data_IF_701554393624
#
_entry.id   IF_701554393624
#
_cell.length_a   1.000
_cell.length_b   1.000
_cell.length_c   1.000
_cell.angle_alpha   90.00
_cell.angle_beta   90.00
_cell.angle_gamma   90.00
#
_symmetry.space_group_name_H-M   'P 1'
#
loop_
_entity.id
_entity.type
_entity.pdbx_description
1 polymer ?
#
# COMPACT_ATOMS: atom_id res chain seq x y z
N UNK A 1 -46.52 -22.89 -52.57
CA UNK A 1 -46.61 -21.38 -51.86
C UNK A 1 -45.54 -21.64 -50.30
N UNK A 2 -44.44 -21.08 -50.72
CA UNK A 2 -43.60 -20.64 -49.56
C UNK A 2 -43.94 -19.37 -48.62
N UNK A 3 -44.18 -19.42 -47.81
CA UNK A 3 -44.76 -18.17 -46.56
C UNK A 3 -43.17 -18.10 -46.18
N UNK A 4 -42.55 -16.61 -46.17
CA UNK A 4 -41.83 -16.19 -46.08
C UNK A 4 -41.86 -15.16 -44.75
N UNK A 5 -41.39 -16.04 -43.53
CA UNK A 5 -41.59 -15.47 -42.00
C UNK A 5 -41.16 -14.32 -41.65
N UNK A 6 -41.46 -12.90 -42.22
CA UNK A 6 -40.64 -11.44 -41.84
C UNK A 6 -40.67 -11.55 -40.12
N UNK A 7 -39.00 -11.49 -40.18
CA UNK A 7 -38.61 -11.19 -38.64
C UNK A 7 -38.43 -9.78 -38.54
N UNK A 8 -40.06 -9.32 -37.13
CA UNK A 8 -39.59 -7.99 -37.12
C UNK A 8 -38.46 -7.61 -36.21
N UNK A 9 -37.78 -6.74 -36.99
CA UNK A 9 -36.66 -6.20 -35.78
C UNK A 9 -36.87 -5.00 -35.73
N UNK A 10 -37.29 -5.24 -34.34
CA UNK A 10 -37.32 -4.25 -33.48
C UNK A 10 -36.14 -3.25 -33.16
N UNK A 11 -36.08 -1.88 -33.59
CA UNK A 11 -35.22 -0.86 -33.35
C UNK A 11 -35.11 -0.38 -32.18
N UNK A 12 -33.61 -0.09 -31.73
CA UNK A 12 -33.77 0.73 -30.40
C UNK A 12 -34.19 2.05 -30.45
N UNK A 13 -34.72 2.67 -29.97
CA UNK A 13 -34.75 4.45 -30.31
C UNK A 13 -33.62 5.04 -29.88
N UNK A 14 -33.64 6.35 -30.66
CA UNK A 14 -32.26 6.89 -29.92
C UNK A 14 -32.36 7.38 -28.60
N UNK A 15 -33.79 7.90 -28.35
CA UNK A 15 -33.95 8.26 -27.21
C UNK A 15 -33.59 7.72 -26.04
N UNK A 16 -33.40 6.31 -26.55
CA UNK A 16 -33.67 5.19 -25.33
C UNK A 16 -32.05 5.33 -25.09
N UNK A 17 -31.12 5.25 -26.53
CA UNK A 17 -29.58 5.60 -26.32
C UNK A 17 -29.57 6.90 -25.35
N UNK A 18 -29.88 7.77 -25.78
CA UNK A 18 -29.32 9.11 -25.07
C UNK A 18 -29.78 9.05 -23.74
N UNK A 19 -30.52 8.51 -23.07
CA UNK A 19 -31.20 8.41 -21.30
C UNK A 19 -30.32 7.84 -21.09
N UNK A 20 -29.55 6.63 -21.69
CA UNK A 20 -28.55 5.51 -21.07
C UNK A 20 -27.10 6.36 -20.47
N UNK A 21 -27.02 7.11 -21.90
CA UNK A 21 -25.62 7.65 -21.40
C UNK A 21 -25.16 8.77 -21.05
N UNK A 22 -26.40 9.30 -20.79
CA UNK A 22 -26.68 10.66 -20.04
C UNK A 22 -26.62 9.67 -18.26
N UNK A 23 -27.18 8.53 -18.03
CA UNK A 23 -27.78 8.07 -16.75
C UNK A 23 -25.81 7.75 -16.39
N UNK A 24 -25.08 7.47 -17.44
CA UNK A 24 -23.72 6.14 -17.32
C UNK A 24 -22.25 7.21 -16.94
N UNK A 25 -22.98 8.85 -17.89
CA UNK A 25 -22.32 9.87 -17.47
C UNK A 25 -21.79 10.77 -16.03
N UNK A 26 -23.00 10.45 -15.88
CA UNK A 26 -23.68 10.75 -13.85
C UNK A 26 -23.61 10.11 -13.12
N UNK A 27 -23.36 8.73 -12.99
CA UNK A 27 -22.86 7.62 -12.72
C UNK A 27 -21.11 7.30 -12.48
N UNK A 28 -20.44 7.65 -13.64
CA UNK A 28 -19.92 8.01 -13.84
C UNK A 28 -18.15 8.81 -12.86
N UNK A 29 -19.61 10.26 -12.80
CA UNK A 29 -18.89 11.25 -12.19
C UNK A 29 -18.41 11.31 -10.66
N UNK A 30 -20.05 10.61 -10.00
CA UNK A 30 -19.91 10.18 -8.98
C UNK A 30 -18.91 8.88 -8.64
N UNK A 31 -18.68 8.21 -9.38
CA UNK A 31 -18.18 7.12 -8.97
C UNK A 31 -16.33 7.78 -8.91
N UNK A 32 -16.01 8.47 -9.86
CA UNK A 32 -14.70 8.95 -9.89
C UNK A 32 -14.10 9.37 -8.77
N UNK A 33 -15.15 10.21 -8.02
CA UNK A 33 -15.10 11.07 -6.92
C UNK A 33 -14.36 10.22 -5.95
N UNK A 34 -15.68 9.06 -5.37
CA UNK A 34 -15.36 8.40 -4.39
C UNK A 34 -14.63 6.88 -4.26
N UNK A 35 -13.55 7.24 -5.65
CA UNK A 35 -12.58 5.67 -5.29
C UNK A 35 -11.73 6.51 -5.53
N UNK A 36 -11.17 7.69 -5.59
CA UNK A 36 -9.91 8.26 -5.26
C UNK A 36 -10.03 8.14 -3.54
N UNK A 37 -10.98 8.51 -2.75
CA UNK A 37 -11.03 8.57 -1.09
C UNK A 37 -10.71 7.22 -0.82
N UNK A 38 -10.79 6.25 -1.66
CA UNK A 38 -11.12 4.94 -1.41
C UNK A 38 -9.35 4.26 -1.50
N UNK A 39 -9.07 4.53 -2.43
CA UNK A 39 -7.40 3.80 -2.89
C UNK A 39 -6.65 4.55 -1.98
N UNK A 40 -6.72 6.11 -1.83
CA UNK A 40 -5.83 6.67 -0.35
C UNK A 40 -6.23 5.72 0.84
N UNK A 41 -7.26 5.77 1.86
CA UNK A 41 -7.37 5.25 2.59
C UNK A 41 -6.99 3.80 2.61
N UNK A 42 -6.90 2.57 1.44
CA UNK A 42 -6.54 1.36 1.42
C UNK A 42 -4.16 1.47 1.19
N UNK A 43 -4.19 2.68 0.71
CA UNK A 43 -2.56 3.09 0.53
C UNK A 43 -2.20 3.03 2.37
N UNK A 44 -3.02 4.37 2.56
CA UNK A 44 -2.27 4.49 3.81
C UNK A 44 -2.25 3.38 5.19
N UNK A 45 -4.10 2.08 5.22
CA UNK A 45 -3.74 1.23 5.69
C UNK A 45 -2.80 0.28 5.59
N UNK A 46 -2.67 -0.03 4.18
CA UNK A 46 -1.52 -1.02 3.70
C UNK A 46 -0.08 -0.26 4.18
N UNK A 47 -0.17 1.23 4.32
CA UNK A 47 1.38 1.36 4.61
C UNK A 47 1.75 1.14 5.91
N UNK A 48 0.65 2.14 6.63
CA UNK A 48 0.65 1.41 8.22
C UNK A 48 0.80 -0.30 8.81
N UNK A 49 0.38 -0.52 7.95
CA UNK A 49 0.42 -2.19 7.91
C UNK A 49 1.87 -2.51 7.80
N UNK A 50 2.39 -2.02 6.97
CA UNK A 50 3.65 -2.59 6.71
C UNK A 50 4.88 -2.15 7.78
N UNK A 51 4.32 -0.86 8.01
CA UNK A 51 5.45 -0.61 9.23
C UNK A 51 4.85 -1.27 10.29
N UNK A 52 3.96 -1.27 11.03
CA UNK A 52 4.28 -1.85 12.35
C UNK A 52 4.27 -3.69 11.96
N UNK A 53 4.09 -4.05 11.11
CA UNK A 53 5.33 -5.45 10.71
C UNK A 53 6.78 -5.08 10.87
N UNK A 54 7.22 -3.97 10.07
CA UNK A 54 8.52 -3.64 10.15
C UNK A 54 8.98 -3.69 11.33
N UNK A 55 8.27 -2.57 12.32
CA UNK A 55 8.50 -2.51 13.76
C UNK A 55 8.49 -3.67 14.44
N UNK A 56 8.16 -4.71 14.02
CA UNK A 56 8.07 -5.82 14.87
C UNK A 56 9.11 -6.73 14.70
N UNK A 57 9.61 -7.04 13.42
CA UNK A 57 10.67 -7.46 13.02
C UNK A 57 11.87 -6.54 13.54
N UNK A 58 12.12 -5.84 13.82
CA UNK A 58 13.34 -5.04 14.19
C UNK A 58 13.43 -4.96 15.39
N UNK A 59 11.97 -5.05 16.45
CA UNK A 59 12.32 -5.45 17.41
C UNK A 59 12.55 -6.58 17.94
N UNK A 60 12.09 -7.94 16.78
CA UNK A 60 12.41 -9.02 17.40
C UNK A 60 14.26 -9.33 17.07
N UNK A 61 14.97 -8.26 16.37
CA UNK A 61 16.31 -8.40 15.74
C UNK A 61 16.86 -7.66 17.36
N UNK A 62 16.04 -6.98 17.86
CA UNK A 62 17.18 -5.55 19.15
C UNK A 62 16.95 -6.93 20.38
N UNK A 63 15.46 -7.80 20.51
CA UNK A 63 15.63 -8.88 21.75
C UNK A 63 16.80 -10.23 21.30
N UNK A 64 17.20 -10.20 20.43
CA UNK A 64 18.06 -11.15 20.02
C UNK A 64 19.61 -10.65 19.98
N UNK A 65 19.94 -9.41 19.39
CA UNK A 65 21.64 -9.00 18.98
C UNK A 65 21.84 -7.82 20.60
N UNK A 66 20.47 -7.30 20.84
CA UNK A 66 20.97 -6.57 21.99
C UNK A 66 21.11 -5.25 21.15
N UNK A 67 20.78 -4.75 19.74
CA UNK A 67 20.81 -3.90 19.21
C UNK A 67 19.31 -3.58 17.97
N UNK A 68 19.03 -2.29 17.77
CA UNK A 68 18.39 -2.30 16.37
C UNK A 68 19.18 -2.79 14.79
N UNK A 69 18.69 -3.04 14.19
CA UNK A 69 19.13 -3.55 12.84
C UNK A 69 19.86 -2.14 12.34
N UNK A 70 21.05 -2.09 11.58
CA UNK A 70 21.25 -0.68 10.44
C UNK A 70 20.09 -1.03 9.22
N UNK A 71 20.45 0.09 8.50
CA UNK A 71 20.09 0.25 7.54
C UNK A 71 20.49 -0.70 6.08
N UNK A 72 21.85 -1.27 6.16
CA UNK A 72 22.51 -1.94 5.28
C UNK A 72 21.99 -3.79 6.06
N UNK A 73 21.38 -4.21 6.88
CA UNK A 73 21.29 -5.21 7.45
C UNK A 73 19.38 -5.09 7.04
N UNK A 74 18.93 -4.08 7.22
CA UNK A 74 17.36 -4.01 6.82
C UNK A 74 16.90 -3.96 4.95
N UNK A 75 17.85 -3.37 4.74
CA UNK A 75 18.29 -3.61 3.26
C UNK A 75 18.59 -4.83 1.98
N UNK A 76 19.03 -6.02 3.51
CA UNK A 76 19.81 -7.09 3.35
C UNK A 76 18.33 -7.90 3.95
N UNK A 77 17.22 -7.55 4.35
CA UNK A 77 16.19 -8.55 4.51
C UNK A 77 16.42 -8.92 5.93
N UNK A 78 17.25 -8.66 7.03
CA UNK A 78 17.75 -8.55 8.05
C UNK A 78 17.72 -10.72 8.46
N UNK A 79 18.35 -10.97 7.20
CA UNK A 79 18.96 -12.21 7.31
C UNK A 79 20.33 -12.55 8.05
N UNK A 80 20.11 -13.58 9.35
CA UNK A 80 20.66 -13.87 10.39
C UNK A 80 20.41 -15.30 10.64
N UNK A 81 21.66 -16.35 10.45
CA UNK A 81 21.12 -17.92 10.83
C UNK A 81 20.34 -17.94 12.49
N UNK A 82 21.14 -17.32 13.22
CA UNK A 82 20.85 -16.91 14.84
C UNK A 82 19.08 -16.37 14.91
N UNK A 83 18.72 -15.60 14.33
CA UNK A 83 17.04 -14.48 14.05
C UNK A 83 16.58 -14.73 13.34
N UNK A 84 16.16 -16.14 12.73
CA UNK A 84 15.51 -16.25 11.84
C UNK A 84 13.38 -15.43 11.72
N UNK A 85 13.36 -15.11 12.42
CA UNK A 85 12.09 -14.25 13.15
C UNK A 85 11.98 -13.00 12.24
N UNK A 86 12.87 -12.12 12.94
CA UNK A 86 13.20 -10.93 12.28
C UNK A 86 13.28 -10.94 10.26
N UNK A 87 13.97 -12.14 9.60
CA UNK A 87 13.59 -11.87 8.71
C UNK A 87 12.38 -11.15 8.00
N UNK A 88 12.15 -10.61 6.94
CA UNK A 88 11.86 -9.36 5.89
C UNK A 88 11.65 -10.20 4.79
N UNK A 89 10.24 -10.32 4.75
CA UNK A 89 9.08 -11.19 3.60
C UNK A 89 9.35 -10.22 2.29
N UNK A 90 9.75 -10.94 1.38
CA UNK A 90 9.90 -10.07 -0.32
C UNK A 90 9.03 -9.25 -0.50
N UNK A 91 7.53 -9.37 -0.65
CA UNK A 91 6.91 -8.47 -0.27
C UNK A 91 6.86 -7.32 0.51
N UNK A 92 7.15 -7.16 1.88
CA UNK A 92 7.52 -6.40 3.33
C UNK A 92 8.65 -5.40 2.50
N UNK A 93 9.86 -5.91 1.47
CA UNK A 93 10.98 -5.90 1.29
C UNK A 93 10.89 -4.38 0.56
N UNK A 94 9.91 -5.03 -0.79
CA UNK A 94 9.58 -3.91 -1.90
C UNK A 94 9.41 -2.51 -1.25
N UNK A 95 8.90 -2.23 0.26
CA UNK A 95 7.93 -0.83 0.79
C UNK A 95 8.68 -0.57 1.42
N UNK A 96 9.50 -0.98 2.07
CA UNK A 96 10.56 -0.58 2.86
C UNK A 96 12.03 -0.22 1.75
N UNK A 97 12.32 1.44 2.33
CA UNK A 97 13.68 2.52 1.55
C UNK A 97 14.20 2.56 3.05
N UNK A 98 15.70 2.70 2.91
CA UNK A 98 16.50 2.68 4.04
C UNK A 98 17.27 4.47 3.95
N UNK A 99 16.18 5.11 3.00
CA UNK A 99 16.52 6.47 2.88
C UNK A 99 16.47 7.04 2.12
N UNK A 100 15.75 8.40 1.66
CA UNK A 100 14.98 9.43 0.72
C UNK A 100 13.49 9.31 1.93
N UNK A 101 12.33 9.69 0.99
CA UNK A 101 10.90 9.75 1.50
C UNK A 101 9.76 9.21 1.02
N UNK A 102 9.75 8.74 1.81
CA UNK A 102 8.56 7.62 1.75
C UNK A 102 7.30 8.37 0.53
N UNK A 103 7.23 7.27 -0.64
CA UNK A 103 6.07 7.81 -1.50
C UNK A 103 4.83 6.62 -1.25
N UNK A 104 4.53 6.43 -2.16
CA UNK A 104 2.90 5.71 -2.93
C UNK A 104 3.46 3.90 -3.30
N UNK A 105 4.87 3.97 -3.54
CA UNK A 105 5.43 2.42 -3.96
C UNK A 105 6.31 1.80 -2.97
N UNK A 106 6.61 3.09 -2.38
CA UNK A 106 7.83 2.52 -1.03
C UNK A 106 7.12 3.47 0.23
N UNK A 107 5.65 3.23 0.47
CA UNK A 107 5.59 3.96 1.72
C UNK A 107 6.25 3.95 3.36
N UNK A 108 7.26 3.02 3.41
CA UNK A 108 7.98 2.94 4.88
C UNK A 108 9.39 2.80 4.59
N UNK A 109 9.92 3.82 5.19
CA UNK A 109 11.31 4.39 5.51
C UNK A 109 11.52 4.06 6.99
N UNK A 110 12.77 3.08 6.64
CA UNK A 110 13.88 3.13 7.94
C UNK A 110 14.58 4.06 8.46
N UNK A 111 14.83 3.91 9.69
CA UNK A 111 16.09 5.08 9.97
C UNK A 111 16.51 4.43 11.46
N UNK A 112 17.77 3.73 11.71
CA UNK A 112 18.31 3.52 12.80
C UNK A 112 18.79 5.00 13.62
N UNK A 113 18.59 4.99 14.97
CA UNK A 113 18.99 5.91 16.07
C UNK A 113 19.66 5.65 17.11
N UNK A 114 19.67 6.94 17.79
CA UNK A 114 21.00 6.13 18.96
C UNK A 114 22.25 5.13 19.02
N UNK A 115 22.88 5.35 17.81
CA UNK A 115 23.78 4.38 17.82
C UNK A 115 23.25 2.83 17.74
N UNK A 116 22.30 2.02 17.93
CA UNK A 116 21.70 0.88 17.72
C UNK A 116 20.64 0.77 18.92
N UNK A 117 20.57 1.86 19.25
CA UNK A 117 19.38 2.10 20.76
C UNK A 117 18.15 2.66 20.60
N UNK A 118 17.75 2.68 19.56
CA UNK A 118 16.62 3.01 18.52
C UNK A 118 16.50 2.90 17.27
N UNK A 119 15.03 2.42 16.74
CA UNK A 119 15.06 2.23 15.34
C UNK A 119 13.81 3.37 15.56
N UNK A 120 13.94 4.26 14.48
CA UNK A 120 12.66 5.28 13.37
C UNK A 120 11.73 4.43 12.01
N UNK A 121 10.54 4.32 11.85
CA UNK A 121 9.97 3.76 10.82
C UNK A 121 8.99 5.05 10.93
N UNK A 122 9.29 5.39 9.51
CA UNK A 122 8.20 6.72 9.07
C UNK A 122 7.69 6.11 8.03
N UNK A 123 6.45 6.36 7.59
CA UNK A 123 5.32 5.97 6.92
C UNK A 123 4.36 6.98 6.31
N UNK A 124 4.33 7.15 5.37
CA UNK A 124 2.81 7.84 4.39
C UNK A 124 1.93 7.61 5.00
N UNK A 125 1.24 8.70 5.39
CA UNK A 125 -0.19 8.58 5.46
C UNK A 125 -1.33 9.76 4.64
N UNK A 126 -1.81 9.54 3.58
CA UNK A 126 -1.68 10.95 2.79
C UNK A 126 -1.03 11.56 2.47
N UNK A 127 -0.70 12.83 2.07
CA UNK A 127 0.30 13.48 1.70
C UNK A 127 1.15 13.99 3.46
N UNK A 128 0.97 13.35 4.53
CA UNK A 128 2.02 13.71 5.79
C UNK A 128 2.82 12.10 5.86
N UNK A 129 3.26 12.05 6.80
CA UNK A 129 4.30 11.45 6.86
C UNK A 129 3.96 11.06 8.41
N UNK A 130 3.61 9.36 9.14
CA UNK A 130 4.19 9.06 10.54
C UNK A 130 4.98 8.99 10.74
N UNK A 131 5.62 8.64 11.99
CA UNK A 131 6.42 7.71 12.59
C UNK A 131 6.18 6.83 13.67
N UNK A 132 6.50 5.58 13.64
CA UNK A 132 6.89 4.62 14.87
C UNK A 132 8.15 4.62 15.49
N UNK A 133 8.55 5.11 16.55
CA UNK A 133 9.87 5.34 17.14
C UNK A 133 9.75 3.73 18.21
N UNK A 134 10.97 2.87 18.58
CA UNK A 134 11.87 2.09 19.18
C UNK A 134 12.84 2.70 19.78
N UNK A 135 12.69 2.09 21.26
CA UNK A 135 13.86 2.42 22.23
C UNK A 135 14.55 4.03 22.04
N UNK A 136 15.47 4.45 21.79
CA UNK A 136 15.94 5.86 21.95
C UNK A 136 15.87 6.44 21.16
N UNK A 137 15.76 7.50 20.35
CA UNK A 137 15.64 8.41 18.99
C UNK A 137 15.65 9.77 19.94
#
# INVERSE_FOLDING_TARGET
MTTKTQRNLRGFTIVELLIVIVIIAILAAITIVAYNGIQQRARDSAAAGAASQLSTKVEAWNSQKGEYPTAAQVSSNLVDDKVTEAKIDPDLKKKIITSGTPNNDTPVLYTQCGSGKGAKITYKKGDKTEDIVRGSC
#
